data_IF_712130910376
#
_entry.id   IF_712130910376
#
_cell.length_a   1.000
_cell.length_b   1.000
_cell.length_c   1.000
_cell.angle_alpha   90.00
_cell.angle_beta   90.00
_cell.angle_gamma   90.00
#
_symmetry.space_group_name_H-M   'P 1'
#
loop_
_entity.id
_entity.type
_entity.pdbx_description
1 polymer ?
#
# COMPACT_ATOMS: atom_id res chain seq x y z
N UNK A 1 3.01 8.42 4.28
CA UNK A 1 1.97 7.87 5.58
C UNK A 1 2.88 7.52 6.90
N UNK A 2 3.40 6.12 6.72
CA UNK A 2 3.90 5.70 7.87
C UNK A 2 5.41 6.34 8.01
N UNK A 3 6.15 6.88 7.31
CA UNK A 3 7.09 7.24 7.75
C UNK A 3 6.84 8.57 8.54
N UNK A 4 5.83 9.28 7.92
CA UNK A 4 5.69 10.61 8.70
C UNK A 4 4.70 10.20 10.10
N UNK A 5 4.16 9.38 10.36
CA UNK A 5 3.57 9.11 11.46
C UNK A 5 4.21 8.21 12.45
N UNK A 6 5.63 8.12 11.92
CA UNK A 6 6.10 7.19 13.07
C UNK A 6 6.10 7.17 13.73
N UNK A 7 6.29 8.73 14.55
CA UNK A 7 6.29 9.61 16.17
C UNK A 7 5.31 9.42 16.89
N UNK A 8 4.03 9.13 16.19
CA UNK A 8 2.69 9.35 17.07
C UNK A 8 2.08 8.28 17.61
N UNK A 9 3.03 6.56 17.31
CA UNK A 9 2.46 5.82 17.77
C UNK A 9 3.39 4.88 18.04
N UNK A 10 3.37 4.28 18.98
CA UNK A 10 4.13 3.21 19.78
C UNK A 10 4.43 1.74 18.60
N UNK A 11 4.75 1.64 18.29
CA UNK A 11 5.65 0.42 17.28
C UNK A 11 6.47 -0.78 17.81
N UNK A 12 6.33 -0.49 18.87
CA UNK A 12 7.60 -0.96 19.77
C UNK A 12 7.18 -2.80 20.35
N UNK A 13 6.04 -2.92 20.48
CA UNK A 13 5.60 -4.15 20.84
C UNK A 13 5.91 -5.34 19.49
N UNK A 14 6.37 -6.47 20.58
CA UNK A 14 6.86 -7.19 19.12
C UNK A 14 5.98 -8.36 18.91
N UNK A 15 6.58 -8.54 17.49
CA UNK A 15 5.42 -9.77 16.94
C UNK A 15 5.38 -11.02 17.74
N UNK A 16 4.08 -11.52 18.06
CA UNK A 16 4.20 -12.64 18.69
C UNK A 16 4.00 -13.77 17.95
N UNK A 17 5.22 -14.80 18.04
CA UNK A 17 5.35 -16.06 17.45
C UNK A 17 4.26 -17.35 18.06
N UNK A 18 3.98 -18.40 17.38
CA UNK A 18 2.81 -19.12 17.62
C UNK A 18 3.11 -20.75 16.61
N UNK A 19 3.48 -21.77 17.69
CA UNK A 19 3.82 -22.74 16.67
C UNK A 19 2.29 -23.20 16.25
N UNK A 20 2.69 -23.74 14.68
CA UNK A 20 1.18 -25.13 14.58
C UNK A 20 0.53 -25.91 15.55
N UNK A 21 1.03 -26.33 16.55
CA UNK A 21 0.51 -27.04 17.82
C UNK A 21 0.50 -26.43 18.80
N UNK A 22 0.44 -24.91 19.14
CA UNK A 22 0.32 -24.16 20.36
C UNK A 22 -1.16 -23.46 20.46
N UNK A 23 -1.80 -24.00 21.55
CA UNK A 23 -2.99 -23.23 21.90
C UNK A 23 -3.14 -21.20 21.97
N UNK A 24 -4.11 -21.09 21.01
CA UNK A 24 -3.70 -19.43 20.99
C UNK A 24 -4.39 -18.81 22.56
N UNK A 25 -3.59 -18.23 22.90
CA UNK A 25 -3.94 -17.52 24.28
C UNK A 25 -4.35 -16.51 24.31
N UNK A 26 -5.17 -15.63 25.13
CA UNK A 26 -5.69 -14.52 24.91
C UNK A 26 -4.90 -13.44 25.41
N UNK A 27 -4.00 -13.50 25.91
CA UNK A 27 -2.55 -12.41 26.16
C UNK A 27 -1.91 -12.74 24.70
N UNK A 28 -1.88 -13.44 23.95
CA UNK A 28 -1.12 -13.74 22.75
C UNK A 28 -2.05 -12.24 21.74
N UNK A 29 -3.34 -13.00 21.52
CA UNK A 29 -4.10 -12.92 20.87
C UNK A 29 -4.44 -10.87 20.79
N UNK A 30 -4.51 -10.59 22.04
CA UNK A 30 -4.22 -9.08 22.85
C UNK A 30 -3.49 -8.63 22.05
N UNK A 31 -1.95 -8.90 22.71
CA UNK A 31 -0.44 -8.09 22.13
C UNK A 31 -0.56 -7.90 20.51
N UNK A 32 -0.68 -8.97 19.59
CA UNK A 32 -1.24 -9.32 17.96
C UNK A 32 -2.15 -7.87 17.78
N UNK A 33 -3.20 -8.07 18.31
CA UNK A 33 -4.26 -7.11 17.46
C UNK A 33 -3.93 -5.88 18.34
N UNK A 34 -3.30 -5.30 19.46
CA UNK A 34 -2.65 -3.82 19.69
C UNK A 34 -1.71 -3.52 18.85
N UNK A 35 -0.77 -4.14 18.57
CA UNK A 35 0.23 -3.92 17.79
C UNK A 35 -0.14 -4.14 16.36
N UNK A 36 -1.53 -4.68 15.36
CA UNK A 36 -2.33 -4.45 14.35
C UNK A 36 -2.77 -2.92 14.21
N UNK A 37 -3.57 -2.79 15.77
CA UNK A 37 -4.40 -1.64 15.47
C UNK A 37 -3.25 -0.56 15.27
N UNK A 38 -2.36 0.21 16.30
CA UNK A 38 -1.24 0.67 15.94
C UNK A 38 -0.33 0.97 14.95
N UNK A 39 0.14 -0.32 14.37
CA UNK A 39 0.10 -0.21 12.89
C UNK A 39 -0.67 0.52 11.94
N UNK A 40 -1.75 0.02 11.75
CA UNK A 40 -2.75 0.79 10.70
C UNK A 40 -2.96 2.14 10.76
N UNK A 41 -3.17 2.38 12.45
CA UNK A 41 -3.29 3.97 12.73
C UNK A 41 -2.17 5.04 12.00
N UNK A 42 -0.80 4.01 12.16
CA UNK A 42 0.09 5.20 11.11
C UNK A 42 -0.25 5.39 9.85
N UNK A 43 -0.78 4.57 9.15
CA UNK A 43 -1.02 4.47 7.34
C UNK A 43 -2.67 4.94 7.32
N UNK A 44 -2.71 5.64 7.71
CA UNK A 44 -4.36 6.14 7.94
C UNK A 44 -4.02 7.73 7.61
N UNK A 45 -4.79 8.01 6.30
CA UNK A 45 -4.63 9.82 5.64
C UNK A 45 -5.16 10.67 6.78
N UNK A 46 -4.72 11.56 6.40
CA UNK A 46 -5.06 12.90 7.40
C UNK A 46 -6.48 13.56 7.29
N UNK A 47 -7.81 13.08 6.09
CA UNK A 47 -8.75 12.58 6.13
C UNK A 47 -9.63 11.21 6.89
N UNK A 48 -8.91 11.08 7.55
CA UNK A 48 -9.22 9.75 8.07
C UNK A 48 -9.66 8.53 7.37
N UNK A 49 -9.16 8.44 6.10
CA UNK A 49 -9.23 7.10 5.10
C UNK A 49 -8.13 6.21 5.33
N UNK A 50 -8.36 4.97 4.68
CA UNK A 50 -7.16 4.03 4.51
C UNK A 50 -7.05 4.15 2.80
N UNK A 51 -5.76 4.60 2.63
CA UNK A 51 -5.17 4.20 0.79
C UNK A 51 -4.79 2.99 1.16
N UNK A 52 -5.44 2.54 -0.01
CA UNK A 52 -4.87 1.10 -0.52
C UNK A 52 -5.00 0.85 -1.86
N UNK A 53 -3.66 0.30 -2.34
CA UNK A 53 -3.69 -0.52 -3.65
C UNK A 53 -4.89 -0.86 -4.10
N UNK A 54 -5.60 -0.16 -4.74
CA UNK A 54 -6.85 -1.48 -5.94
C UNK A 54 -6.49 -1.60 -7.01
N UNK A 55 -4.99 -2.60 -6.97
CA UNK A 55 -4.84 -3.27 -8.05
C UNK A 55 -6.11 -4.31 -8.79
N UNK A 56 -6.35 -4.80 -9.96
CA UNK A 56 -6.88 -5.66 -10.75
C UNK A 56 -6.43 -5.87 -11.86
N UNK A 57 -7.31 -6.14 -13.16
CA UNK A 57 -6.92 -6.84 -13.89
C UNK A 57 -5.74 -5.43 -14.96
N UNK A 58 -5.21 -5.96 -15.44
CA UNK A 58 -4.04 -5.26 -16.73
C UNK A 58 -4.71 -4.65 -17.39
N UNK A 59 -6.12 -4.74 -17.81
CA UNK A 59 -6.84 -4.16 -18.56
C UNK A 59 -6.54 -2.53 -18.68
N UNK A 60 -6.49 -1.77 -17.44
CA UNK A 60 -7.11 -0.38 -17.38
C UNK A 60 -5.37 0.47 -18.22
N UNK A 61 -4.40 0.08 -17.35
CA UNK A 61 -3.36 0.76 -17.72
C UNK A 61 -2.52 0.72 -19.05
N UNK A 62 -2.25 -0.13 -19.98
CA UNK A 62 -2.14 -0.43 -21.38
C UNK A 62 -3.17 0.72 -22.47
N UNK A 63 -4.38 0.48 -22.15
CA UNK A 63 -5.68 1.36 -22.86
C UNK A 63 -5.72 2.56 -22.28
N UNK A 64 -5.24 2.93 -20.81
CA UNK A 64 -4.92 4.64 -20.51
C UNK A 64 -3.61 5.11 -21.21
N UNK A 65 -2.63 4.05 -21.50
CA UNK A 65 -1.39 4.86 -21.90
C UNK A 65 -1.12 5.27 -23.42
N UNK A 66 -2.05 4.36 -24.20
CA UNK A 66 -2.92 4.24 -25.66
C UNK A 66 -3.56 5.70 -25.76
N UNK A 67 -4.24 5.97 -24.96
CA UNK A 67 -5.34 7.18 -24.90
C UNK A 67 -4.77 8.38 -25.28
N UNK A 68 -4.03 8.33 -23.71
CA UNK A 68 -3.11 9.53 -23.68
C UNK A 68 -1.83 9.99 -24.58
N UNK A 69 -1.11 8.91 -25.40
CA UNK A 69 -0.62 9.15 -26.32
C UNK A 69 -1.08 9.41 -27.63
N UNK A 70 -2.50 9.00 -28.20
CA UNK A 70 -3.20 9.29 -29.05
C UNK A 70 -3.64 10.97 -29.42
N UNK A 71 -4.34 11.04 -28.11
CA UNK A 71 -4.79 12.43 -27.48
C UNK A 71 -3.86 13.64 -27.60
N UNK A 72 -2.40 12.99 -27.32
CA UNK A 72 -1.41 14.23 -27.55
C UNK A 72 -1.56 14.93 -26.08
N UNK A 73 -2.15 14.38 -25.12
CA UNK A 73 -2.25 14.46 -23.28
C UNK A 73 -1.39 13.87 -22.45
N UNK A 74 -0.27 12.71 -23.04
CA UNK A 74 0.44 11.85 -22.41
C UNK A 74 1.39 12.85 -21.18
N UNK A 75 2.10 13.78 -21.90
CA UNK A 75 2.98 14.67 -21.41
C UNK A 75 2.15 15.69 -20.16
N UNK A 76 0.68 16.06 -20.64
CA UNK A 76 0.22 16.80 -19.68
C UNK A 76 -0.75 16.26 -18.49
N UNK A 77 -1.28 14.73 -18.58
CA UNK A 77 -1.53 13.67 -17.55
C UNK A 77 -0.17 13.42 -17.05
N UNK A 78 0.66 12.44 -17.74
CA UNK A 78 1.74 12.23 -16.86
C UNK A 78 2.81 13.25 -16.64
N UNK A 79 2.84 14.25 -15.72
CA UNK A 79 3.45 15.63 -15.91
C UNK A 79 5.18 15.31 -15.31
N UNK A 80 5.41 13.91 -14.81
CA UNK A 80 6.85 13.26 -14.37
C UNK A 80 7.20 12.43 -15.21
N UNK A 81 8.57 12.29 -15.30
CA UNK A 81 8.67 10.94 -16.13
C UNK A 81 9.07 9.78 -15.57
N UNK A 82 8.71 10.24 -13.75
CA UNK A 82 8.50 8.78 -13.41
C UNK A 82 7.00 8.15 -13.11
N UNK A 83 5.95 8.61 -14.21
CA UNK A 83 5.17 8.43 -14.09
C UNK A 83 5.20 7.22 -15.21
N UNK A 84 5.86 7.63 -15.94
CA UNK A 84 6.25 7.26 -17.39
C UNK A 84 6.41 5.90 -17.22
N UNK A 85 7.55 6.02 -16.32
CA UNK A 85 8.82 5.16 -15.62
C UNK A 85 7.98 3.54 -15.14
N UNK A 86 7.57 4.21 -14.03
CA UNK A 86 6.78 2.86 -13.47
C UNK A 86 5.49 2.22 -13.88
N UNK A 87 5.10 3.02 -14.82
CA UNK A 87 3.71 2.50 -15.79
C UNK A 87 4.67 1.14 -16.50
N UNK A 88 5.59 1.85 -16.97
CA UNK A 88 6.33 0.65 -17.75
C UNK A 88 7.08 -0.39 -17.00
N UNK A 89 7.34 0.09 -15.65
CA UNK A 89 8.20 -1.12 -14.68
C UNK A 89 6.42 -1.84 -14.43
N UNK A 90 5.57 -1.32 -14.26
CA UNK A 90 4.57 -1.76 -13.67
C UNK A 90 4.02 -2.88 -15.09
N UNK A 91 3.75 -2.76 -16.00
CA UNK A 91 3.13 -3.53 -17.14
C UNK A 91 4.80 -5.06 -17.61
N UNK A 92 5.72 -4.48 -17.47
CA UNK A 92 6.83 -5.50 -17.45
C UNK A 92 6.86 -6.38 -16.25
N UNK A 93 7.02 -5.89 -15.38
CA UNK A 93 6.58 -7.02 -14.29
C UNK A 93 5.34 -8.00 -14.21
N UNK A 94 4.30 -8.09 -14.66
CA UNK A 94 3.50 -8.35 -14.63
C UNK A 94 2.92 -9.13 -16.27
N UNK A 95 3.37 -8.84 -17.52
CA UNK A 95 3.37 -9.80 -18.65
C UNK A 95 3.83 -11.26 -17.79
#
# INVERSE_FOLDING_TARGET
LLKENKGKFDLSIPPVKISDEEEVSYEAATATLKRAVRFYSTIQTEDGHWAGEMGGPMFFTPPLIFTLYITRTLNTILTSPEHIRESLRFMYCHQ
#
